data_IF_945662780748
#
_entry.id   IF_945662780748
#
_cell.length_a   1.000
_cell.length_b   1.000
_cell.length_c   1.000
_cell.angle_alpha   90.00
_cell.angle_beta   90.00
_cell.angle_gamma   90.00
#
_symmetry.space_group_name_H-M   'P 1'
#
loop_
_entity.id
_entity.type
_entity.pdbx_description
1 polymer ?
#
# COMPACT_ATOMS: atom_id res chain seq x y z
N UNK A 1 -9.17 16.71 20.88
CA UNK A 1 -8.42 16.48 19.52
C UNK A 1 -7.27 15.54 19.20
N UNK A 2 -7.93 14.80 18.19
CA UNK A 2 -6.72 13.42 17.80
C UNK A 2 -6.03 13.72 16.81
N UNK A 3 -5.20 13.63 17.30
CA UNK A 3 -3.84 14.03 16.14
C UNK A 3 -3.85 13.10 15.16
N UNK A 4 -4.05 13.11 13.88
CA UNK A 4 -4.43 12.20 12.68
C UNK A 4 -2.76 12.20 12.62
N UNK A 5 -2.13 10.94 12.54
CA UNK A 5 -0.87 10.78 12.72
C UNK A 5 -0.36 10.23 10.90
N UNK A 6 -1.51 10.71 9.81
CA UNK A 6 -1.49 10.43 9.29
C UNK A 6 -2.25 11.29 7.57
N UNK A 7 -1.70 11.74 6.48
CA UNK A 7 -3.57 12.05 5.61
C UNK A 7 -3.75 11.09 4.23
N UNK A 8 -4.72 11.04 4.80
CA UNK A 8 -5.27 10.19 3.55
C UNK A 8 -6.33 11.14 2.08
N UNK A 9 -5.64 10.99 0.98
CA UNK A 9 -6.11 11.57 -0.15
C UNK A 9 -6.40 10.74 -1.17
N UNK A 10 -7.52 11.05 -1.84
CA UNK A 10 -8.01 9.93 -3.01
C UNK A 10 -7.38 10.79 -3.88
N UNK A 11 -6.69 10.26 -5.43
CA UNK A 11 -6.54 10.46 -6.38
C UNK A 11 -6.43 9.85 -7.87
N UNK A 12 -6.30 10.49 -8.83
CA UNK A 12 -6.17 9.56 -10.17
C UNK A 12 -4.52 9.38 -10.29
N UNK A 13 -4.53 8.35 -10.54
CA UNK A 13 -3.35 7.85 -10.60
C UNK A 13 -2.67 6.93 -12.13
N UNK A 14 -1.84 7.51 -12.89
CA UNK A 14 -1.79 6.83 -14.27
C UNK A 14 -0.94 5.18 -13.82
N UNK A 15 -1.39 4.90 -13.95
CA UNK A 15 -0.98 3.23 -14.18
C UNK A 15 0.37 2.95 -15.17
N UNK A 16 0.78 3.37 -16.15
CA UNK A 16 1.31 3.36 -16.82
C UNK A 16 3.25 3.99 -16.52
N UNK A 17 2.67 4.45 -15.21
CA UNK A 17 4.05 5.22 -14.59
C UNK A 17 3.83 4.44 -12.96
N UNK A 18 5.79 4.26 -12.60
CA UNK A 18 5.99 3.76 -11.56
C UNK A 18 5.27 4.41 -10.33
N UNK A 19 4.51 3.73 -9.32
CA UNK A 19 4.98 4.21 -8.30
C UNK A 19 5.55 4.93 -7.13
N UNK A 20 4.74 5.99 -6.85
CA UNK A 20 5.75 7.12 -5.97
C UNK A 20 6.18 6.59 -4.19
N UNK A 21 7.12 6.86 -4.23
CA UNK A 21 7.51 6.21 -2.82
C UNK A 21 7.55 7.22 -2.01
N UNK A 22 8.32 8.27 -2.40
CA UNK A 22 8.20 9.72 -1.50
C UNK A 22 7.97 10.96 -2.48
N UNK A 23 7.70 12.30 -1.60
CA UNK A 23 8.22 13.32 -2.50
C UNK A 23 8.01 14.51 -1.41
N UNK A 24 9.43 15.21 -1.62
CA UNK A 24 10.16 16.45 -1.49
C UNK A 24 9.06 17.63 -1.72
N UNK A 25 8.16 17.79 -0.37
CA UNK A 25 7.20 19.31 -0.88
C UNK A 25 7.68 20.34 -0.09
N UNK A 26 8.45 21.06 -0.51
CA UNK A 26 8.90 22.27 0.00
C UNK A 26 7.71 23.71 -0.10
N UNK A 27 7.05 23.88 1.34
CA UNK A 27 5.97 24.77 1.43
C UNK A 27 6.66 26.32 1.23
N UNK A 28 6.02 28.04 0.15
CA UNK A 28 6.92 28.79 0.03
C UNK A 28 7.07 29.42 1.77
N UNK A 29 8.44 30.37 1.46
CA UNK A 29 8.82 29.94 2.70
C UNK A 29 9.48 29.67 3.89
N UNK A 30 9.34 27.58 3.80
CA UNK A 30 10.02 26.84 4.63
C UNK A 30 10.81 25.85 4.15
N UNK A 31 11.03 25.17 5.13
CA UNK A 31 12.02 23.78 5.01
C UNK A 31 11.51 22.94 4.07
N UNK A 32 12.18 22.05 3.06
CA UNK A 32 11.43 21.00 2.32
C UNK A 32 11.22 19.41 3.09
N UNK A 33 10.27 18.90 3.60
CA UNK A 33 9.58 18.25 3.79
C UNK A 33 9.36 16.83 2.77
N UNK A 34 10.41 15.89 3.45
CA UNK A 34 9.81 14.78 2.52
C UNK A 34 8.83 13.75 3.03
N UNK A 35 7.84 13.65 2.21
CA UNK A 35 6.28 12.71 2.79
C UNK A 35 6.76 11.35 1.85
N UNK A 36 6.30 10.33 2.50
CA UNK A 36 6.32 9.06 2.43
C UNK A 36 5.11 8.57 1.77
N UNK A 37 4.54 8.30 0.87
CA UNK A 37 3.69 7.60 0.35
C UNK A 37 3.04 6.50 0.66
N UNK A 38 2.16 5.99 0.85
CA UNK A 38 1.49 4.63 1.28
C UNK A 38 0.00 4.42 0.28
N UNK A 39 -0.42 3.46 -0.04
CA UNK A 39 -1.48 3.14 -0.98
C UNK A 39 -2.39 1.97 -0.70
N UNK A 40 -3.38 2.82 -0.83
CA UNK A 40 -4.84 1.74 -0.03
C UNK A 40 -4.98 0.86 -1.58
N UNK A 41 -5.63 -0.08 -1.32
CA UNK A 41 -5.94 -1.09 -1.93
C UNK A 41 -5.63 -1.57 -3.24
N UNK A 42 -4.15 -1.15 -3.38
CA UNK A 42 -3.01 -1.35 -3.86
C UNK A 42 -2.67 -2.59 -4.31
N UNK A 43 -3.51 -3.16 -6.09
CA UNK A 43 -3.45 -4.48 -6.50
C UNK A 43 -2.11 -5.03 -6.67
N UNK A 44 -1.87 -6.04 -7.40
CA UNK A 44 -0.47 -6.55 -7.83
C UNK A 44 0.28 -5.47 -8.81
N UNK A 45 1.64 -5.49 -8.14
CA UNK A 45 2.40 -4.14 -8.82
C UNK A 45 3.42 -5.18 -9.01
N UNK A 46 4.78 -4.73 -9.44
CA UNK A 46 6.39 -5.15 -9.90
C UNK A 46 6.74 -4.12 -9.14
N UNK A 47 7.90 -5.34 -8.07
CA UNK A 47 8.45 -4.77 -7.22
C UNK A 47 10.13 -4.20 -7.77
N UNK A 48 10.31 -4.42 -9.31
CA UNK A 48 11.64 -4.02 -10.06
C UNK A 48 10.76 -2.87 -10.87
N UNK A 49 10.05 -2.87 -11.66
CA UNK A 49 9.85 -1.24 -12.22
C UNK A 49 8.62 -0.37 -11.22
N UNK A 50 8.11 -0.81 -10.53
CA UNK A 50 7.06 0.00 -10.12
C UNK A 50 5.73 -0.09 -10.34
N UNK A 51 5.06 -0.59 -11.62
CA UNK A 51 3.90 -0.47 -12.53
C UNK A 51 2.94 -1.46 -11.91
N UNK A 52 1.91 -1.12 -12.07
CA UNK A 52 0.91 -1.76 -11.61
C UNK A 52 0.63 -3.11 -13.15
N UNK A 53 0.16 -4.27 -12.81
CA UNK A 53 -0.56 -5.07 -13.60
C UNK A 53 0.27 -6.21 -13.99
N UNK A 54 1.59 -6.90 -13.50
CA UNK A 54 2.33 -7.62 -13.38
C UNK A 54 3.12 -7.92 -12.09
N UNK A 55 3.73 -9.38 -12.11
CA UNK A 55 4.91 -9.39 -10.63
C UNK A 55 5.99 -9.19 -11.02
N UNK A 56 7.05 -9.24 -10.17
CA UNK A 56 8.36 -9.09 -11.06
C UNK A 56 8.89 -10.13 -11.26
N UNK A 57 8.63 -11.46 -11.33
CA UNK A 57 9.07 -12.32 -12.24
C UNK A 57 8.71 -12.50 -13.82
N UNK A 58 7.42 -11.62 -14.06
CA UNK A 58 7.44 -11.03 -15.22
C UNK A 58 7.40 -9.50 -15.73
N UNK A 59 8.36 -9.56 -15.32
CA UNK A 59 8.93 -7.80 -15.66
C UNK A 59 9.60 -7.54 -16.69
N UNK A 60 8.76 -6.53 -17.45
CA UNK A 60 9.48 -6.11 -18.75
C UNK A 60 11.13 -5.75 -19.05
N UNK A 61 11.66 -5.23 -17.81
CA UNK A 61 12.97 -5.36 -17.42
C UNK A 61 13.61 -5.55 -17.54
N UNK A 62 13.59 -7.15 -17.03
CA UNK A 62 14.31 -8.26 -16.70
C UNK A 62 14.99 -8.60 -17.77
N UNK A 63 14.14 -8.28 -18.88
CA UNK A 63 14.94 -9.06 -20.56
C UNK A 63 15.78 -8.12 -20.94
N UNK A 64 15.63 -6.85 -20.78
CA UNK A 64 16.93 -5.96 -20.69
C UNK A 64 18.07 -5.99 -19.62
N UNK A 65 18.03 -6.19 -18.08
CA UNK A 65 18.84 -5.69 -17.40
C UNK A 65 18.59 -7.20 -16.29
N UNK A 66 18.90 -8.40 -15.86
CA UNK A 66 18.47 -9.46 -15.53
C UNK A 66 19.15 -9.51 -13.72
N UNK A 67 19.64 -8.38 -13.30
CA UNK A 67 20.13 -8.27 -12.28
C UNK A 67 19.37 -6.95 -11.38
N UNK A 68 18.24 -6.68 -12.77
CA UNK A 68 17.56 -5.51 -11.67
C UNK A 68 17.24 -5.80 -10.28
N UNK A 69 17.56 -4.43 -9.88
CA UNK A 69 16.94 -4.46 -8.39
C UNK A 69 15.55 -4.27 -8.03
N UNK A 70 15.38 -4.67 -7.23
CA UNK A 70 14.00 -4.47 -6.52
C UNK A 70 13.76 -3.07 -5.99
N UNK A 71 13.35 -2.11 -6.76
CA UNK A 71 13.63 -0.71 -5.71
C UNK A 71 12.01 -0.55 -4.83
N UNK A 72 10.92 -1.25 -5.13
CA UNK A 72 9.91 -1.49 -4.74
C UNK A 72 9.50 -2.08 -3.59
N UNK A 73 9.09 -2.23 -2.36
CA UNK A 73 8.75 -3.38 -1.40
C UNK A 73 7.01 -3.15 -1.32
N UNK A 74 6.94 -3.88 -0.52
CA UNK A 74 5.41 -4.26 0.15
C UNK A 74 5.43 -2.94 1.56
N UNK A 75 6.05 -2.28 1.77
CA UNK A 75 5.90 -0.78 2.60
C UNK A 75 5.22 0.00 1.94
N UNK A 76 5.08 0.20 0.64
CA UNK A 76 4.22 1.04 0.05
C UNK A 76 2.68 0.62 0.10
N UNK A 77 2.21 -0.58 0.63
CA UNK A 77 0.92 -0.60 0.82
C UNK A 77 0.64 -0.14 2.03
N UNK A 78 -0.47 -0.10 2.20
CA UNK A 78 -1.00 0.91 3.47
C UNK A 78 -1.74 -0.18 4.57
N UNK A 79 -1.49 -0.43 5.78
CA UNK A 79 -1.71 -1.24 6.48
C UNK A 79 -3.54 -1.10 6.48
N UNK A 80 -4.07 -2.00 5.90
CA UNK A 80 -5.83 -1.99 6.18
C UNK A 80 -6.05 -2.65 7.31
N UNK A 81 -6.33 -1.71 8.85
CA UNK A 81 -6.33 -2.20 9.93
C UNK A 81 -7.35 -3.58 9.57
N UNK A 82 -6.76 -4.72 10.56
CA UNK A 82 -7.59 -5.74 11.03
C UNK A 82 -8.56 -5.55 10.71
N UNK A 83 -9.80 -6.38 9.98
CA UNK A 83 -11.06 -6.54 10.56
C UNK A 83 -10.60 -7.53 11.66
N UNK A 84 -10.83 -7.22 12.94
CA UNK A 84 -11.01 -8.39 13.76
C UNK A 84 -11.77 -9.00 13.34
N UNK A 85 -11.48 -10.41 12.60
CA UNK A 85 -12.61 -11.44 12.94
C UNK A 85 -12.36 -11.75 14.03
N UNK A 86 -12.94 -11.21 15.07
CA UNK A 86 -13.65 -12.20 16.14
C UNK A 86 -14.25 -13.24 15.51
N UNK A 87 -13.69 -14.35 15.41
CA UNK A 87 -14.04 -15.74 15.69
C UNK A 87 -15.23 -16.26 16.92
N UNK A 88 -16.15 -15.63 16.63
CA UNK A 88 -17.26 -15.90 17.30
C UNK A 88 -18.61 -15.64 16.03
N UNK A 89 -18.95 -16.32 15.16
CA UNK A 89 -19.89 -16.64 14.00
C UNK A 89 -21.46 -15.59 14.87
N UNK A 90 -21.47 -14.50 14.75
CA UNK A 90 -22.73 -14.01 15.13
C UNK A 90 -23.91 -14.64 15.58
N UNK A 91 -24.36 -16.07 14.76
CA UNK A 91 -25.54 -16.64 14.36
C UNK A 91 -25.86 -17.71 15.39
N UNK A 92 -24.17 -18.58 15.90
CA UNK A 92 -24.29 -19.19 16.81
C UNK A 92 -24.89 -18.52 17.84
N UNK A 93 -26.01 -19.43 18.14
CA UNK A 93 -26.96 -19.99 19.76
C UNK A 93 -26.38 -20.58 20.25
N UNK A 94 -25.50 -20.87 21.58
CA UNK A 94 -24.95 -21.90 22.61
C UNK A 94 -26.84 -22.48 22.91
N UNK A 95 -26.56 -23.65 22.43
CA UNK A 95 -27.55 -24.98 22.75
C UNK A 95 -27.02 -25.50 24.27
N UNK A 96 -27.65 -25.19 25.45
CA UNK A 96 -26.95 -25.28 26.42
C UNK A 96 -27.42 -25.20 27.51
N UNK A 97 -28.80 -24.70 27.70
CA UNK A 97 -29.72 -25.14 28.96
C UNK A 97 -29.80 -26.41 28.94
N UNK A 98 -29.42 -27.39 30.16
CA UNK A 98 -30.44 -28.41 30.34
C UNK A 98 -29.68 -28.42 32.22
N UNK A 99 -30.74 -28.40 33.10
CA UNK A 99 -30.92 -28.97 34.37
C UNK A 99 -29.65 -29.20 35.24
#
# INVERSE_FOLDING_TARGET
>A
MAWVKYMRIRVLIDIRLPLKKSKKIKKPGGEGKTVVFKYERLGTFCYICGMLGHSEFRCPKLFNDPDAKREWGPDLRAEMGRKQSGDTSKWLRDEGDSN
#
